data_IF_982284960609
#
_entry.id   IF_982284960609
#
_cell.length_a   1.000
_cell.length_b   1.000
_cell.length_c   1.000
_cell.angle_alpha   90.00
_cell.angle_beta   90.00
_cell.angle_gamma   90.00
#
_symmetry.space_group_name_H-M   'P 1'
#
loop_
_entity.id
_entity.type
_entity.pdbx_description
1 polymer ?
#
# COMPACT_ATOMS: atom_id res chain seq x y z
N UNK A 1 10.73 8.11 32.47
CA UNK A 1 11.33 7.51 31.54
C UNK A 1 10.05 7.28 30.59
N UNK A 2 9.89 8.09 29.41
CA UNK A 2 9.24 7.73 28.36
C UNK A 2 9.80 6.90 27.24
N UNK A 3 9.29 5.98 27.65
CA UNK A 3 9.60 4.58 26.11
C UNK A 3 8.15 5.07 25.04
N UNK A 4 8.41 5.88 24.10
CA UNK A 4 7.81 6.30 23.16
C UNK A 4 8.12 4.62 21.97
N UNK A 5 7.29 3.79 22.29
CA UNK A 5 7.35 2.63 21.16
C UNK A 5 6.79 3.64 19.56
N UNK A 6 7.39 3.52 19.00
CA UNK A 6 7.08 3.75 17.47
C UNK A 6 6.61 2.52 16.55
N UNK A 7 5.50 2.38 16.66
CA UNK A 7 5.15 1.39 15.57
C UNK A 7 5.33 1.91 14.56
N UNK A 8 6.06 0.80 13.67
CA UNK A 8 5.57 1.09 12.47
C UNK A 8 5.34 -0.47 11.31
N UNK A 9 4.57 0.19 10.38
CA UNK A 9 4.36 -0.59 9.32
C UNK A 9 4.68 -0.77 8.08
N UNK A 10 6.56 -1.44 8.19
CA UNK A 10 7.10 -1.20 6.92
C UNK A 10 5.83 -2.22 6.29
N UNK A 11 6.31 -1.31 5.14
CA UNK A 11 5.88 -2.24 3.88
C UNK A 11 6.61 -1.51 2.76
N UNK A 12 7.76 -2.84 1.54
CA UNK A 12 8.71 -1.75 1.28
C UNK A 12 7.75 -2.13 -0.32
N UNK A 13 7.18 -2.60 -0.17
CA UNK A 13 6.45 -3.65 -1.65
C UNK A 13 5.92 -2.58 -2.68
N UNK A 14 4.96 -1.36 -1.76
CA UNK A 14 4.48 -0.18 -2.34
C UNK A 14 5.82 0.65 -3.28
N UNK A 15 6.69 0.95 -2.47
CA UNK A 15 7.62 1.59 -2.71
C UNK A 15 8.50 1.05 -4.21
N UNK A 16 8.75 -0.71 -3.69
CA UNK A 16 9.46 -0.94 -5.23
C UNK A 16 8.36 -0.90 -6.09
N UNK A 17 7.28 -1.17 -6.13
CA UNK A 17 6.68 -0.91 -7.54
C UNK A 17 5.92 0.43 -7.81
N UNK A 18 6.01 1.24 -7.10
CA UNK A 18 6.32 2.28 -7.71
C UNK A 18 7.43 3.40 -8.48
N UNK A 19 8.63 2.60 -7.58
CA UNK A 19 9.82 3.14 -8.97
C UNK A 19 10.13 1.72 -9.47
N UNK A 20 9.91 1.17 -9.64
CA UNK A 20 9.61 -0.16 -10.85
C UNK A 20 8.99 0.44 -12.48
N UNK A 21 7.82 1.20 -11.43
CA UNK A 21 7.12 1.92 -12.48
C UNK A 21 7.52 3.29 -13.21
N UNK A 22 8.63 3.19 -13.03
CA UNK A 22 9.19 4.92 -13.11
C UNK A 22 8.89 6.55 -12.23
N UNK A 23 7.88 5.88 -11.43
CA UNK A 23 6.87 6.40 -10.98
C UNK A 23 7.51 7.86 -9.67
N UNK A 24 7.13 9.00 -9.31
CA UNK A 24 7.53 9.63 -8.46
C UNK A 24 6.36 9.70 -7.56
N UNK A 25 6.10 9.79 -5.86
CA UNK A 25 5.22 9.87 -5.20
C UNK A 25 3.95 10.63 -5.44
N UNK A 26 4.48 12.12 -6.15
CA UNK A 26 3.45 12.94 -6.24
C UNK A 26 2.06 12.45 -7.99
N UNK A 27 3.25 12.09 -8.44
CA UNK A 27 2.86 11.13 -10.08
C UNK A 27 2.07 9.58 -9.52
N UNK A 28 2.48 9.08 -8.97
CA UNK A 28 1.60 8.15 -8.53
C UNK A 28 -0.02 8.87 -7.69
N UNK A 29 0.63 9.45 -6.92
CA UNK A 29 -0.98 10.04 -6.20
C UNK A 29 -1.88 10.58 -7.02
N UNK A 30 -1.28 11.44 -7.49
CA UNK A 30 -2.01 12.01 -8.78
C UNK A 30 -2.52 10.98 -9.73
N UNK A 31 -2.09 9.87 -10.73
CA UNK A 31 -2.59 8.60 -11.04
C UNK A 31 -3.49 8.14 -10.61
N UNK A 32 -3.52 7.97 -8.91
CA UNK A 32 -4.12 6.87 -8.11
C UNK A 32 -5.51 7.77 -7.39
N UNK A 33 -5.74 9.27 -7.38
CA UNK A 33 -6.49 10.33 -7.27
C UNK A 33 -6.70 10.10 -5.86
N UNK A 34 -5.21 10.15 -5.13
CA UNK A 34 -4.98 10.06 -3.63
C UNK A 34 -4.41 11.38 -3.43
N UNK A 35 -4.59 11.79 -1.88
CA UNK A 35 -3.04 12.80 -1.44
C UNK A 35 -1.68 12.11 -1.33
N UNK A 36 -0.92 12.87 -2.15
CA UNK A 36 0.58 12.38 -1.65
C UNK A 36 1.09 12.37 -0.37
N UNK A 37 0.58 12.84 0.82
CA UNK A 37 0.80 12.72 1.75
C UNK A 37 0.22 11.14 2.44
N UNK A 38 -0.62 11.11 2.04
CA UNK A 38 -1.24 9.45 2.50
C UNK A 38 -0.36 8.54 1.87
N UNK A 39 0.09 9.04 0.38
CA UNK A 39 0.66 7.78 0.23
C UNK A 39 2.35 7.79 0.73
N UNK A 40 2.73 9.38 0.90
CA UNK A 40 4.07 8.88 1.89
C UNK A 40 3.60 8.46 3.19
N UNK A 41 2.62 8.78 3.78
CA UNK A 41 2.79 7.47 5.01
C UNK A 41 2.66 6.29 4.84
N UNK A 42 1.89 6.11 4.17
CA UNK A 42 2.16 4.46 3.78
C UNK A 42 3.83 3.87 3.34
N UNK A 43 4.16 4.34 2.65
CA UNK A 43 5.94 4.32 2.23
C UNK A 43 7.00 4.58 3.20
N UNK A 44 6.66 5.37 4.47
CA UNK A 44 7.62 5.85 5.41
C UNK A 44 7.16 4.95 6.52
N UNK A 45 6.23 4.07 6.79
CA UNK A 45 5.18 3.03 7.68
C UNK A 45 4.44 3.87 8.27
N UNK A 46 4.19 5.42 8.81
CA UNK A 46 3.48 5.66 9.54
C UNK A 46 1.84 5.30 9.18
N UNK A 47 1.28 4.31 8.32
CA UNK A 47 0.31 3.91 8.32
C UNK A 47 0.15 2.52 7.62
N UNK A 48 -0.31 1.59 7.98
CA UNK A 48 -0.44 0.59 7.95
C UNK A 48 -1.75 0.77 6.33
N UNK A 49 -0.80 0.21 5.62
CA UNK A 49 -1.73 0.06 4.21
C UNK A 49 -2.07 -1.62 3.97
N UNK A 50 -2.15 -2.46 4.46
CA UNK A 50 -3.02 -3.58 5.16
C UNK A 50 -4.36 -3.55 5.84
N UNK A 51 -4.11 -2.09 6.20
CA UNK A 51 -5.17 -1.53 7.20
C UNK A 51 -6.24 0.23 6.32
N UNK A 52 -5.70 0.28 5.02
CA UNK A 52 -6.67 0.89 3.94
C UNK A 52 -8.11 0.13 3.92
N UNK A 53 -8.80 1.53 3.39
CA UNK A 53 -9.88 1.09 2.77
C UNK A 53 -9.65 0.46 1.07
N UNK A 54 -10.55 -0.38 1.08
CA UNK A 54 -10.77 -1.01 0.16
C UNK A 54 -10.43 0.04 -1.53
N UNK A 55 -11.34 1.15 -1.48
CA UNK A 55 -11.19 2.06 -2.72
C UNK A 55 -9.81 2.30 -2.56
N UNK A 56 -9.16 2.82 -1.90
CA UNK A 56 -7.97 3.12 -2.09
C UNK A 56 -7.04 2.43 -2.38
N UNK A 57 -7.15 1.07 -1.72
CA UNK A 57 -6.54 0.02 -2.24
C UNK A 57 -6.11 -0.27 -4.19
N UNK A 58 -7.49 -0.08 -4.14
CA UNK A 58 -8.18 -0.53 -5.78
C UNK A 58 -7.49 0.83 -6.99
N UNK A 59 -7.50 1.72 -6.30
CA UNK A 59 -6.59 3.08 -6.86
C UNK A 59 -5.23 2.58 -6.80
N UNK A 60 -4.59 2.50 -5.91
CA UNK A 60 -3.16 2.59 -6.07
C UNK A 60 -2.86 1.32 -7.43
N UNK A 61 -3.65 0.19 -7.13
CA UNK A 61 -3.37 -1.26 -8.03
C UNK A 61 -3.75 -1.15 -9.06
N UNK A 62 -4.71 -0.45 -9.53
CA UNK A 62 -5.04 0.19 -10.91
C UNK A 62 -3.83 1.43 -11.31
N UNK A 63 -3.46 2.44 -10.68
CA UNK A 63 -2.47 3.02 -11.03
C UNK A 63 -0.76 2.48 -11.18
N UNK A 64 -1.16 1.75 -10.66
CA UNK A 64 0.70 0.56 -10.50
C UNK A 64 0.43 -0.48 -12.04
N UNK A 65 -1.00 -0.71 -11.92
CA UNK A 65 -1.36 -2.01 -12.80
C UNK A 65 -0.59 -3.16 -11.75
N UNK A 66 -0.96 -3.17 -10.72
CA UNK A 66 -0.66 -4.69 -9.74
C UNK A 66 -1.45 -5.31 -9.60
N UNK A 67 -1.91 -6.15 -8.47
CA UNK A 67 -2.31 -7.17 -8.35
C UNK A 67 -2.62 -6.70 -6.48
N UNK A 68 -3.33 -6.53 -5.87
CA UNK A 68 -4.27 -6.76 -3.95
C UNK A 68 -2.73 -7.65 -3.25
N UNK A 69 -2.38 -8.50 -4.01
CA UNK A 69 -1.77 -9.61 -3.51
C UNK A 69 -0.43 -8.68 -3.51
N UNK A 70 0.13 -7.91 -4.85
CA UNK A 70 1.65 -7.37 -4.40
C UNK A 70 1.62 -6.06 -3.59
N UNK A 71 0.73 -5.88 -2.87
CA UNK A 71 0.47 -5.00 -1.96
C UNK A 71 0.46 -5.35 -0.68
N UNK A 72 -0.69 -6.49 -0.32
CA UNK A 72 -1.24 -6.83 0.60
C UNK A 72 -0.09 -7.81 1.57
N UNK A 73 0.30 -7.13 2.97
CA UNK A 73 1.52 -8.42 3.70
C UNK A 73 0.90 -9.09 4.54
N UNK A 74 -0.32 -8.57 4.81
CA UNK A 74 -0.99 -9.58 6.13
C UNK A 74 -1.32 -10.54 5.66
N UNK A 75 -1.04 -12.20 6.38
CA UNK A 75 -0.96 -13.33 6.01
C UNK A 75 -2.50 -13.68 5.86
N UNK A 76 -3.60 -13.42 6.79
CA UNK A 76 -4.56 -13.52 7.25
C UNK A 76 -5.46 -12.75 5.69
N UNK A 77 -4.94 -11.70 5.69
CA UNK A 77 -5.80 -11.34 4.63
C UNK A 77 -5.62 -11.49 3.33
N UNK A 78 -4.36 -12.66 3.04
CA UNK A 78 -3.65 -12.92 2.01
C UNK A 78 -4.12 -14.43 0.96
N UNK A 79 -4.52 -15.35 2.52
CA UNK A 79 -5.23 -15.99 2.46
C UNK A 79 -7.00 -15.71 2.00
N UNK A 80 -7.67 -14.87 3.06
CA UNK A 80 -8.92 -14.54 1.78
C UNK A 80 -9.22 -14.40 0.66
N UNK A 81 -7.76 -13.17 0.31
CA UNK A 81 -7.94 -12.76 -1.28
C UNK A 81 -7.89 -14.16 -1.97
N UNK A 82 -6.78 -15.26 -1.31
CA UNK A 82 -6.67 -16.09 -2.56
C UNK A 82 -8.26 -17.14 -2.70
N UNK A 83 -8.45 -17.39 -1.48
CA UNK A 83 -9.84 -17.78 -1.49
C UNK A 83 -10.97 -17.15 -2.83
N UNK A 84 -10.62 -16.16 -2.23
CA UNK A 84 -11.86 -15.12 -2.86
C UNK A 84 -11.61 -15.22 -4.61
N UNK A 85 -10.64 -14.93 -4.89
CA UNK A 85 -9.78 -15.22 -6.65
C UNK A 85 -9.78 -16.99 -7.18
N UNK A 86 -10.33 -17.68 -5.94
CA UNK A 86 -10.54 -19.47 -6.49
C UNK A 86 -12.43 -19.43 -6.90
N UNK A 87 -12.88 -17.95 -6.47
CA UNK A 87 -13.98 -18.88 -7.12
C UNK A 87 -14.67 -18.28 -8.77
#
# INVERSE_FOLDING_TARGET
MDISIKVTYKNEGLQKLRKAAGLSQSQLAALAGIKVQVLQQYERGARDVNGAKLPTLLKICNALECRLADIITDEETLELLKKYEEH
#
